data_IF_124805632249
#
_entry.id   IF_124805632249
#
_cell.length_a   1.000
_cell.length_b   1.000
_cell.length_c   1.000
_cell.angle_alpha   90.00
_cell.angle_beta   90.00
_cell.angle_gamma   90.00
#
_symmetry.space_group_name_H-M   'P 1'
#
loop_
_entity.id
_entity.type
_entity.pdbx_description
1 polymer ?
#
# COMPACT_ATOMS: atom_id res chain seq x y z
N UNK A 1 -5.83 -28.95 23.14
CA UNK A 1 -6.18 -28.93 20.79
C UNK A 1 -7.09 -28.78 21.10
N UNK A 2 -7.99 -27.82 20.97
CA UNK A 2 -9.40 -27.08 20.44
C UNK A 2 -9.25 -27.80 18.95
N UNK A 3 -10.36 -29.00 18.18
CA UNK A 3 -10.29 -29.50 17.00
C UNK A 3 -11.37 -28.41 16.58
N UNK A 4 -10.32 -27.96 15.63
CA UNK A 4 -11.63 -27.28 14.54
C UNK A 4 -12.57 -27.95 13.62
N UNK A 5 -13.43 -27.90 13.19
CA UNK A 5 -14.80 -28.19 12.57
C UNK A 5 -14.14 -28.08 11.00
N UNK A 6 -13.25 -27.41 11.10
CA UNK A 6 -12.59 -27.33 9.77
C UNK A 6 -11.31 -28.69 8.86
N UNK A 7 -11.19 -29.10 10.43
CA UNK A 7 -10.16 -29.78 10.08
C UNK A 7 -10.73 -31.99 9.34
N UNK A 8 -12.64 -31.76 9.35
CA UNK A 8 -12.90 -32.60 9.08
C UNK A 8 -13.51 -32.65 7.53
N UNK A 9 -13.40 -31.27 6.78
CA UNK A 9 -13.40 -30.78 5.55
C UNK A 9 -12.28 -30.99 4.23
N UNK A 10 -12.66 -31.71 3.73
CA UNK A 10 -11.70 -31.82 2.08
C UNK A 10 -11.32 -31.11 1.47
N UNK A 11 -12.53 -29.68 1.44
CA UNK A 11 -11.79 -29.17 0.71
C UNK A 11 -13.02 -27.70 1.43
N UNK A 12 -11.85 -26.39 1.55
CA UNK A 12 -12.10 -25.21 2.45
C UNK A 12 -11.79 -24.01 1.48
N UNK A 13 -12.46 -23.13 1.34
CA UNK A 13 -12.44 -22.18 0.53
C UNK A 13 -11.80 -20.74 1.84
N UNK A 14 -11.04 -20.84 1.25
CA UNK A 14 -10.56 -19.41 1.94
C UNK A 14 -11.03 -17.88 1.19
N UNK A 15 -11.24 -16.86 2.02
CA UNK A 15 -11.55 -15.50 1.10
C UNK A 15 -11.18 -14.63 2.14
N UNK A 16 -9.93 -13.45 1.32
CA UNK A 16 -9.56 -12.45 2.10
C UNK A 16 -10.19 -11.20 1.44
N UNK A 17 -10.40 -10.74 2.51
CA UNK A 17 -11.39 -9.21 2.63
C UNK A 17 -10.36 -7.86 3.08
N UNK A 18 -10.17 -6.98 2.21
CA UNK A 18 -9.36 -5.77 3.07
C UNK A 18 -10.89 -4.65 3.35
N UNK A 19 -11.12 -4.31 4.47
CA UNK A 19 -12.06 -3.66 4.60
C UNK A 19 -11.74 -2.81 5.20
N UNK A 20 -10.96 -1.97 5.67
CA UNK A 20 -10.52 -0.19 5.77
C UNK A 20 -8.75 -0.43 5.81
N UNK A 21 -8.41 0.88 6.50
CA UNK A 21 -7.55 0.73 6.64
C UNK A 21 -6.51 0.62 7.60
N UNK A 22 -7.36 -0.44 9.05
CA UNK A 22 -7.11 -0.40 10.37
C UNK A 22 -8.29 -0.72 11.35
N UNK A 23 -7.85 -1.68 11.49
CA UNK A 23 -8.81 -2.48 12.79
C UNK A 23 -8.13 -2.62 14.00
N UNK A 24 -8.61 -1.96 14.61
CA UNK A 24 -9.08 -1.27 16.46
C UNK A 24 -9.28 -2.51 17.14
N UNK A 25 -8.12 -4.13 17.15
CA UNK A 25 -9.12 -4.99 17.88
C UNK A 25 -8.43 -5.14 19.48
N UNK A 26 -7.64 -3.92 20.10
CA UNK A 26 -8.14 -3.92 21.45
C UNK A 26 -9.14 -3.38 22.23
N UNK A 27 -10.16 -2.92 21.53
CA UNK A 27 -11.36 -2.87 22.31
C UNK A 27 -13.06 -3.82 21.45
N UNK A 28 -12.40 -4.81 21.10
CA UNK A 28 -13.28 -5.21 20.55
C UNK A 28 -13.77 -6.56 21.10
N UNK A 29 -14.71 -6.88 22.20
CA UNK A 29 -15.85 -7.95 22.75
C UNK A 29 -15.31 -9.19 22.37
N UNK A 30 -13.88 -9.45 22.40
CA UNK A 30 -13.66 -10.71 22.12
C UNK A 30 -14.29 -12.36 23.01
N UNK A 31 -15.53 -12.71 22.05
CA UNK A 31 -16.42 -14.23 22.51
C UNK A 31 -15.41 -14.59 22.23
N UNK A 32 -14.76 -15.57 23.11
CA UNK A 32 -14.29 -17.04 22.93
C UNK A 32 -12.90 -17.16 21.64
N UNK A 33 -11.93 -16.33 21.39
CA UNK A 33 -10.84 -16.63 20.27
C UNK A 33 -10.30 -17.83 20.16
N UNK A 34 -10.10 -18.33 19.15
CA UNK A 34 -9.16 -19.89 18.73
C UNK A 34 -7.83 -19.13 18.72
N UNK A 35 -7.41 -17.82 18.80
CA UNK A 35 -5.92 -17.69 18.69
C UNK A 35 -6.16 -15.92 19.09
N UNK A 36 -4.74 -15.58 19.10
CA UNK A 36 -4.54 -13.91 19.74
C UNK A 36 -3.58 -13.22 18.90
N UNK A 37 -2.39 -13.99 18.12
CA UNK A 37 -1.58 -13.60 17.08
C UNK A 37 -1.55 -14.28 15.76
N UNK A 38 -2.11 -14.61 15.28
CA UNK A 38 -3.33 -13.02 14.59
C UNK A 38 -4.55 -13.36 15.39
N UNK A 39 -5.16 -12.35 15.60
CA UNK A 39 -6.98 -12.71 16.23
C UNK A 39 -7.57 -13.69 15.30
N UNK A 40 -7.55 -14.81 16.00
CA UNK A 40 -8.63 -15.87 14.69
C UNK A 40 -9.69 -16.04 16.09
N UNK A 41 -10.95 -16.12 15.33
CA UNK A 41 -12.62 -16.10 15.97
C UNK A 41 -13.13 -17.27 14.98
N UNK A 42 -13.88 -17.68 15.62
CA UNK A 42 -15.21 -18.54 14.60
C UNK A 42 -16.27 -18.25 14.50
N UNK A 43 -16.83 -17.81 13.30
CA UNK A 43 -18.21 -17.31 12.64
C UNK A 43 -18.96 -18.16 11.87
N UNK A 44 -20.38 -17.55 11.82
CA UNK A 44 -21.09 -18.28 10.97
C UNK A 44 -21.94 -19.68 11.95
N UNK A 45 -22.70 -20.52 11.32
CA UNK A 45 -23.26 -21.58 11.98
C UNK A 45 -22.80 -23.03 11.70
N UNK A 46 -21.92 -22.62 10.69
CA UNK A 46 -20.98 -23.91 10.01
C UNK A 46 -19.73 -24.24 11.14
N UNK A 47 -19.28 -23.30 11.74
CA UNK A 47 -18.17 -23.49 12.42
C UNK A 47 -17.14 -22.85 11.76
N UNK A 48 -17.33 -21.58 10.84
CA UNK A 48 -16.20 -21.23 9.54
C UNK A 48 -15.04 -20.18 10.80
N UNK A 49 -14.14 -19.96 9.79
CA UNK A 49 -13.24 -18.94 11.14
C UNK A 49 -12.92 -17.57 10.08
N UNK A 50 -12.56 -16.95 11.13
CA UNK A 50 -11.98 -15.70 10.60
C UNK A 50 -11.19 -15.34 11.33
N UNK A 51 -9.42 -15.06 10.58
CA UNK A 51 -8.50 -14.28 11.12
C UNK A 51 -8.30 -12.45 11.02
N UNK A 52 -8.21 -11.85 11.46
CA UNK A 52 -7.91 -10.82 11.63
C UNK A 52 -6.89 -10.18 11.72
N UNK A 53 -6.42 -9.28 10.83
CA UNK A 53 -5.44 -8.51 10.80
C UNK A 53 -5.49 -7.19 11.45
N UNK A 54 -4.70 -6.44 12.04
CA UNK A 54 -4.69 -4.99 12.53
C UNK A 54 -4.69 -3.82 11.26
N UNK A 55 -4.21 -4.63 10.25
CA UNK A 55 -4.30 -3.53 8.68
C UNK A 55 -5.65 -3.46 8.11
N UNK A 56 -6.51 -4.22 8.31
CA UNK A 56 -7.76 -4.16 7.83
C UNK A 56 -8.14 -5.08 6.98
N UNK A 57 -7.27 -6.34 6.98
CA UNK A 57 -7.79 -7.18 6.15
C UNK A 57 -9.12 -8.19 7.72
N UNK A 58 -9.72 -8.95 6.84
CA UNK A 58 -10.20 -10.23 7.43
C UNK A 58 -10.25 -11.43 6.48
N UNK A 59 -9.73 -12.59 6.59
CA UNK A 59 -9.50 -13.70 5.88
C UNK A 59 -10.16 -15.05 6.63
N UNK A 60 -11.49 -15.21 5.88
CA UNK A 60 -12.62 -15.91 6.02
C UNK A 60 -12.21 -17.33 5.49
N UNK A 61 -12.22 -18.47 6.50
CA UNK A 61 -11.65 -19.76 5.36
C UNK A 61 -13.82 -20.48 6.36
N UNK A 62 -13.90 -21.60 5.15
CA UNK A 62 -15.33 -21.88 4.96
C UNK A 62 -16.85 -21.32 5.57
N UNK A 63 -16.77 -19.88 5.54
CA UNK A 63 -17.39 -19.43 5.96
C UNK A 63 -18.64 -18.91 4.59
N UNK A 64 -20.19 -18.59 4.85
CA UNK A 64 -21.36 -18.59 4.29
C UNK A 64 -21.05 -17.01 3.82
N UNK A 65 -21.32 -16.84 2.39
CA UNK A 65 -20.93 -15.03 1.94
C UNK A 65 -22.73 -14.34 2.61
N UNK A 66 -23.50 -14.71 3.31
CA UNK A 66 -24.50 -13.84 4.57
C UNK A 66 -24.05 -14.01 5.64
N UNK A 67 -22.65 -14.83 6.31
CA UNK A 67 -22.30 -14.95 7.26
C UNK A 67 -21.24 -13.67 7.70
N UNK A 68 -20.22 -13.77 6.17
CA UNK A 68 -18.98 -12.83 6.12
C UNK A 68 -20.08 -11.27 6.09
N UNK A 69 -20.89 -10.80 5.47
CA UNK A 69 -21.20 -9.94 5.29
C UNK A 69 -22.07 -9.47 6.78
N UNK A 70 -22.12 -10.23 7.42
CA UNK A 70 -22.78 -10.17 8.83
C UNK A 70 -21.74 -9.74 9.72
N UNK A 71 -20.70 -10.16 9.41
CA UNK A 71 -19.58 -10.27 10.53
C UNK A 71 -18.39 -9.01 10.43
N UNK A 72 -18.89 -8.81 8.94
CA UNK A 72 -18.24 -6.98 8.67
C UNK A 72 -18.75 -6.26 9.20
N UNK A 73 -20.09 -6.51 9.03
CA UNK A 73 -21.31 -5.56 9.60
C UNK A 73 -20.74 -5.28 11.05
N UNK A 74 -20.32 -6.21 11.81
CA UNK A 74 -20.24 -5.96 13.32
C UNK A 74 -18.56 -5.69 13.47
N UNK A 75 -18.21 -5.39 12.63
CA UNK A 75 -16.32 -4.70 12.78
C UNK A 75 -16.61 -3.16 12.37
N UNK A 76 -17.77 -2.95 11.76
CA UNK A 76 -17.65 -1.33 11.18
C UNK A 76 -17.59 -0.45 12.11
N UNK A 77 -17.57 -0.48 13.60
CA UNK A 77 -17.45 0.49 14.62
C UNK A 77 -15.93 0.35 15.32
N UNK A 78 -14.90 -0.93 14.51
CA UNK A 78 -13.73 -0.79 14.76
C UNK A 78 -12.41 -0.99 13.61
N UNK A 79 -13.10 -0.42 12.71
CA UNK A 79 -12.55 0.14 11.45
C UNK A 79 -11.77 1.24 11.24
N UNK A 80 -10.95 1.47 11.17
CA UNK A 80 -10.40 2.74 10.28
C UNK A 80 -10.91 2.76 8.81
N UNK A 81 -11.20 4.42 8.58
CA UNK A 81 -10.93 4.25 6.75
C UNK A 81 -11.71 3.60 6.08
N UNK A 82 -13.11 3.38 5.93
CA UNK A 82 -13.87 2.36 5.84
C UNK A 82 -13.87 1.96 4.01
N UNK A 83 -13.31 1.16 3.43
CA UNK A 83 -13.62 0.79 1.93
C UNK A 83 -14.97 0.47 1.47
N UNK A 84 -15.12 1.82 0.76
CA UNK A 84 -16.38 1.10 -0.28
C UNK A 84 -16.45 -0.32 -0.90
N UNK A 85 -15.39 -0.37 -2.16
CA UNK A 85 -14.96 -1.66 -2.52
C UNK A 85 -14.13 -2.62 -2.35
N UNK A 86 -14.05 -2.90 -1.32
CA UNK A 86 -13.09 -3.62 -0.48
C UNK A 86 -12.88 -4.72 -1.81
N UNK A 87 -11.30 -5.04 -1.78
CA UNK A 87 -10.41 -5.99 -2.42
C UNK A 87 -10.58 -7.10 -1.86
N UNK A 88 -10.87 -8.28 -2.42
CA UNK A 88 -11.01 -9.59 -2.70
C UNK A 88 -10.50 -10.49 -3.23
N UNK A 89 -9.42 -11.76 -2.59
CA UNK A 89 -9.05 -12.33 -3.20
C UNK A 89 -9.31 -13.81 -2.39
N UNK A 90 -9.19 -14.71 -3.15
CA UNK A 90 -9.90 -16.25 -2.87
C UNK A 90 -8.57 -17.67 -3.36
N UNK A 91 -8.85 -18.43 -2.42
CA UNK A 91 -8.22 -19.36 -2.22
C UNK A 91 -8.56 -20.70 -2.09
N UNK A 92 -8.63 -21.83 -2.85
CA UNK A 92 -9.06 -23.31 -2.47
C UNK A 92 -8.24 -23.98 -1.65
N UNK A 93 -8.31 -24.53 -0.25
CA UNK A 93 -8.03 -25.47 0.34
C UNK A 93 -8.38 -26.87 0.52
N UNK A 94 -7.42 -27.86 -0.24
CA UNK A 94 -7.79 -29.26 -0.26
C UNK A 94 -6.74 -29.98 0.69
N UNK A 95 -7.58 -30.67 1.43
CA UNK A 95 -7.21 -31.65 2.47
C UNK A 95 -6.69 -33.20 2.23
N UNK A 96 -5.72 -33.90 2.75
CA UNK A 96 -5.57 -35.26 2.56
C UNK A 96 -4.95 -35.64 1.55
N UNK A 97 -4.53 -34.55 0.80
CA UNK A 97 -3.43 -34.89 -0.29
C UNK A 97 -1.84 -35.39 0.26
N UNK A 98 -1.08 -36.05 -0.27
CA UNK A 98 -0.22 -37.07 0.25
C UNK A 98 1.09 -36.39 -0.43
N UNK A 99 0.63 -35.27 -1.02
CA UNK A 99 1.89 -34.43 -1.29
C UNK A 99 1.50 -32.53 -1.03
N UNK A 100 1.87 -32.17 0.03
CA UNK A 100 1.62 -30.65 0.28
C UNK A 100 2.66 -30.08 -0.98
N UNK A 101 1.11 -29.10 -2.00
CA UNK A 101 1.87 -28.23 -2.93
C UNK A 101 0.93 -26.70 -2.96
N UNK A 102 1.64 -25.62 -3.32
CA UNK A 102 0.79 -24.23 -3.31
C UNK A 102 1.14 -24.88 -4.90
N UNK A 103 -0.15 -24.25 -5.17
CA UNK A 103 -0.06 -23.84 -6.83
C UNK A 103 -1.16 -22.39 -7.06
N UNK A 104 -1.14 -21.68 -7.99
CA UNK A 104 -1.79 -20.20 -7.99
C UNK A 104 -2.69 -20.35 -7.68
N UNK A 105 -3.86 -20.95 -7.58
CA UNK A 105 -5.45 -20.78 -7.21
C UNK A 105 -5.62 -22.07 -5.80
N UNK A 106 -4.27 -22.70 -5.46
CA UNK A 106 -5.03 -23.68 -4.18
C UNK A 106 -3.70 -23.81 -3.47
N UNK A 107 -4.00 -24.63 -2.71
CA UNK A 107 -2.92 -25.23 -1.54
C UNK A 107 -3.64 -26.70 -0.75
N UNK A 108 -2.84 -27.12 -1.32
CA UNK A 108 -2.82 -28.68 -0.54
C UNK A 108 -1.74 -29.05 0.62
N UNK A 109 -3.00 -29.84 1.42
CA UNK A 109 -2.28 -29.90 3.10
C UNK A 109 -2.92 -31.41 3.13
N UNK A 110 -1.75 -31.89 4.06
CA UNK A 110 -1.83 -33.33 4.73
C UNK A 110 -2.96 -32.92 5.95
N UNK A 111 -3.04 -31.97 6.45
CA UNK A 111 -4.27 -31.73 7.93
C UNK A 111 -4.25 -30.05 7.85
N UNK A 112 -5.49 -29.55 8.09
CA UNK A 112 -5.87 -28.75 7.91
C UNK A 112 -6.44 -28.26 9.63
N UNK A 113 -5.17 -27.78 10.40
CA UNK A 113 -4.97 -27.28 11.24
C UNK A 113 -5.12 -25.64 11.54
N UNK A 114 -4.99 -25.08 12.97
CA UNK A 114 -5.36 -23.81 13.48
C UNK A 114 -4.06 -22.91 12.70
N UNK A 115 -2.86 -23.18 12.80
CA UNK A 115 -1.76 -22.68 12.35
C UNK A 115 -1.46 -22.23 10.93
N UNK A 116 -1.67 -23.74 10.34
CA UNK A 116 -1.35 -23.50 9.00
C UNK A 116 -2.94 -22.33 8.05
N UNK A 117 -3.87 -22.64 8.82
CA UNK A 117 -5.06 -21.53 8.62
C UNK A 117 -4.17 -20.25 8.96
N UNK A 118 -3.35 -20.04 9.60
CA UNK A 118 -3.49 -18.50 10.42
C UNK A 118 -2.14 -18.36 9.36
N UNK A 119 -1.23 -19.28 9.38
CA UNK A 119 -0.22 -18.61 7.98
C UNK A 119 -0.83 -18.66 6.35
N UNK A 120 -1.74 -19.41 6.28
CA UNK A 120 -2.22 -18.81 4.73
C UNK A 120 -2.69 -17.61 4.81
N UNK A 121 -3.56 -17.33 6.15
CA UNK A 121 -4.32 -16.50 6.12
C UNK A 121 -3.25 -14.83 6.07
N UNK A 122 -2.01 -15.24 6.86
CA UNK A 122 -1.12 -13.61 7.09
C UNK A 122 -0.50 -13.66 5.42
N UNK A 123 0.22 -14.85 4.49
CA UNK A 123 0.14 -14.84 2.91
C UNK A 123 -1.11 -14.04 2.44
N UNK A 124 -2.07 -14.69 2.27
CA UNK A 124 -3.14 -13.74 1.64
C UNK A 124 -3.31 -12.44 1.63
N UNK A 125 -3.20 -12.31 3.44
CA UNK A 125 -3.19 -11.10 3.97
C UNK A 125 -2.31 -10.02 2.92
N UNK A 126 -1.31 -10.14 3.33
CA UNK A 126 -0.41 -9.48 2.54
C UNK A 126 0.03 -9.19 1.17
N UNK A 127 -0.55 -10.42 0.51
CA UNK A 127 -0.96 -10.34 -1.06
C UNK A 127 -1.99 -9.05 -1.10
N UNK A 128 -3.29 -9.87 -0.59
CA UNK A 128 -4.27 -8.65 -1.01
C UNK A 128 -3.82 -6.63 -0.57
N UNK A 129 -3.16 -6.82 0.63
CA UNK A 129 -3.02 -5.52 0.97
C UNK A 129 -1.98 -4.69 -0.12
N UNK A 130 -0.42 -6.01 -0.89
CA UNK A 130 0.25 -5.33 -1.95
C UNK A 130 -0.95 -5.16 -3.39
N UNK A 131 -1.75 -5.75 -3.40
CA UNK A 131 -2.81 -5.52 -4.77
C UNK A 131 -3.39 -4.58 -4.46
N UNK A 132 -3.79 -3.51 -3.00
CA UNK A 132 -4.12 -2.06 -3.26
C UNK A 132 -3.07 -1.41 -3.24
N UNK A 133 -2.11 -1.16 -3.17
CA UNK A 133 -0.73 -0.77 -2.89
C UNK A 133 -0.61 -0.36 -4.59
N UNK A 134 -0.40 -1.47 -4.99
CA UNK A 134 0.05 -1.85 -6.78
C UNK A 134 -1.19 -0.58 -7.38
N UNK A 135 -2.66 -1.13 -7.33
CA UNK A 135 -3.49 -0.15 -8.07
C UNK A 135 -3.56 1.49 -7.34
N UNK A 136 -3.30 1.24 -6.34
CA UNK A 136 -3.07 3.13 -5.69
C UNK A 136 -1.79 3.51 -6.42
N UNK A 137 -0.70 3.02 -6.88
CA UNK A 137 0.51 3.81 -6.98
C UNK A 137 0.03 3.77 -8.85
N UNK A 138 -0.76 2.84 -9.64
CA UNK A 138 -1.02 3.04 -10.54
C UNK A 138 -1.51 4.32 -11.12
N UNK A 139 -2.93 4.35 -10.33
CA UNK A 139 -3.57 5.78 -10.48
C UNK A 139 -3.69 6.53 -9.78
N UNK A 140 -2.16 6.51 -9.19
CA UNK A 140 -1.80 8.24 -8.95
C UNK A 140 -0.75 8.36 -9.85
N UNK A 141 0.18 7.46 -10.51
CA UNK A 141 1.07 7.62 -11.50
C UNK A 141 0.21 7.78 -12.90
N UNK A 142 -0.46 7.56 -13.07
CA UNK A 142 -1.70 8.54 -14.20
C UNK A 142 -1.17 9.69 -14.31
N UNK A 143 -1.25 10.42 -13.64
CA UNK A 143 -1.03 12.15 -13.03
C UNK A 143 0.61 12.48 -13.52
N UNK A 144 1.55 11.67 -13.86
CA UNK A 144 2.88 12.27 -14.17
C UNK A 144 3.08 11.82 -15.41
N UNK A 145 2.75 10.88 -16.09
CA UNK A 145 3.20 10.36 -17.24
C UNK A 145 2.58 11.57 -18.34
N UNK A 146 1.56 12.59 -18.25
CA UNK A 146 1.49 13.56 -19.28
C UNK A 146 2.52 14.95 -18.91
N UNK A 147 3.10 15.25 -17.87
CA UNK A 147 3.82 16.22 -17.55
C UNK A 147 5.62 15.62 -17.97
N UNK A 148 5.84 14.56 -17.73
CA UNK A 148 7.11 14.29 -18.67
C UNK A 148 6.73 13.97 -20.23
N UNK A 149 5.49 13.63 -20.50
CA UNK A 149 5.39 13.70 -22.40
C UNK A 149 5.41 15.30 -22.44
N UNK A 150 4.85 16.29 -21.68
CA UNK A 150 4.84 17.77 -22.48
C UNK A 150 6.21 18.41 -22.21
N UNK A 151 7.30 17.86 -21.20
CA UNK A 151 8.46 17.94 -20.93
C UNK A 151 9.07 17.58 -22.22
N UNK A 152 8.84 16.50 -22.70
CA UNK A 152 9.73 15.60 -24.19
C UNK A 152 9.26 16.68 -24.79
N UNK A 153 8.34 16.56 -25.70
CA UNK A 153 7.69 17.56 -27.35
C UNK A 153 7.87 18.84 -26.69
N UNK A 154 7.97 19.67 -25.60
CA UNK A 154 7.57 21.08 -25.79
C UNK A 154 9.07 21.95 -25.19
N UNK A 155 9.74 20.68 -24.56
CA UNK A 155 11.13 21.34 -23.89
C UNK A 155 10.66 22.11 -22.55
N UNK A 156 9.42 22.70 -22.25
CA UNK A 156 8.34 23.03 -21.07
C UNK A 156 8.06 22.54 -20.52
N UNK A 157 7.68 22.67 -19.38
CA UNK A 157 6.65 22.15 -17.94
C UNK A 157 5.63 23.26 -17.52
N UNK A 158 4.46 23.16 -18.06
CA UNK A 158 3.64 23.69 -17.53
C UNK A 158 3.13 24.09 -16.06
N UNK A 159 3.01 22.67 -15.36
CA UNK A 159 2.54 22.69 -14.18
C UNK A 159 3.81 23.46 -13.38
N UNK A 160 3.17 24.03 -12.42
CA UNK A 160 3.61 24.69 -10.97
C UNK A 160 4.60 24.07 -10.44
N UNK A 161 5.71 24.10 -9.68
CA UNK A 161 6.06 23.67 -8.41
C UNK A 161 5.32 23.14 -7.34
N UNK A 162 4.57 23.85 -7.30
CA UNK A 162 3.52 24.03 -5.72
C UNK A 162 2.38 22.17 -6.28
N UNK A 163 2.08 21.95 -7.50
CA UNK A 163 1.40 20.98 -8.07
C UNK A 163 2.29 19.97 -7.97
N UNK A 164 3.11 19.41 -8.66
CA UNK A 164 3.98 19.00 -8.46
C UNK A 164 5.11 18.76 -6.96
N UNK A 165 5.62 19.45 -5.96
CA UNK A 165 5.27 18.91 -4.74
C UNK A 165 4.19 18.45 -4.20
N UNK A 166 2.73 18.74 -4.37
CA UNK A 166 2.15 18.19 -4.11
C UNK A 166 1.80 16.59 -4.12
N UNK A 167 1.87 16.49 -5.21
CA UNK A 167 2.43 15.00 -6.24
C UNK A 167 3.33 14.64 -5.16
N UNK A 168 4.70 14.76 -5.12
CA UNK A 168 5.56 14.06 -4.07
C UNK A 168 5.09 13.84 -2.87
N UNK A 169 4.53 14.77 -2.10
CA UNK A 169 3.60 14.62 -0.99
C UNK A 169 2.76 13.35 -0.62
N UNK A 170 1.91 13.22 -2.02
CA UNK A 170 1.02 11.94 -1.86
C UNK A 170 1.69 10.83 -1.79
N UNK A 171 2.79 10.11 -2.63
CA UNK A 171 3.77 9.26 -3.43
C UNK A 171 4.33 9.14 -1.71
N UNK A 172 5.08 10.20 -1.15
CA UNK A 172 5.50 9.97 0.55
C UNK A 172 4.61 9.16 1.30
N UNK A 173 3.11 9.82 1.14
CA UNK A 173 2.28 9.12 2.05
C UNK A 173 1.74 7.58 2.23
N UNK A 174 1.74 7.50 0.30
CA UNK A 174 1.40 5.86 0.12
C UNK A 174 2.75 5.17 0.70
N UNK A 175 3.99 5.16 0.29
CA UNK A 175 5.43 4.82 0.49
C UNK A 175 5.38 4.86 2.31
N UNK A 176 4.97 5.76 3.08
CA UNK A 176 4.57 5.77 4.60
C UNK A 176 3.95 4.49 4.91
N UNK A 177 2.83 4.68 4.27
CA UNK A 177 1.62 3.84 4.62
C UNK A 177 1.97 2.14 4.07
N UNK A 178 2.48 1.74 3.20
CA UNK A 178 3.03 0.85 2.61
C UNK A 178 4.02 0.12 4.32
N UNK A 179 5.12 1.11 4.12
CA UNK A 179 6.27 0.28 5.46
C UNK A 179 5.40 -0.13 6.35
N UNK A 180 4.16 1.01 7.12
CA UNK A 180 3.62 0.35 8.74
C UNK A 180 2.34 -0.57 8.54
N UNK A 181 2.10 -0.69 7.23
CA UNK A 181 0.58 -1.58 7.33
C UNK A 181 0.66 -3.52 7.36
N UNK A 182 1.42 -3.71 6.80
CA UNK A 182 1.31 -4.87 6.73
C UNK A 182 2.83 -5.94 7.11
N UNK A 183 3.69 -5.10 7.45
CA UNK A 183 5.27 -5.41 7.65
C UNK A 183 5.90 -6.94 6.90
N UNK A 184 5.37 -6.53 5.57
CA UNK A 184 5.28 -7.45 4.35
C UNK A 184 6.23 -8.68 4.47
N UNK A 185 7.65 -7.76 4.68
CA UNK A 185 8.93 -9.06 4.97
C UNK A 185 9.05 -9.07 6.21
N UNK A 186 8.23 -9.29 7.22
CA UNK A 186 8.42 -9.71 8.70
C UNK A 186 7.41 -11.33 8.56
N UNK A 187 8.64 -12.35 9.08
CA UNK A 187 8.26 -13.26 9.05
C UNK A 187 6.56 -13.53 10.37
N UNK A 188 5.40 -14.12 9.84
CA UNK A 188 4.64 -14.37 10.73
C UNK A 188 4.78 -14.78 12.35
N UNK A 189 4.08 -14.26 13.40
CA UNK A 189 4.90 -14.53 14.17
C UNK A 189 4.74 -16.31 14.65
N UNK A 190 3.69 -16.88 14.22
CA UNK A 190 3.60 -18.39 14.49
C UNK A 190 4.41 -18.68 14.20
N UNK A 191 5.62 -18.35 13.20
CA UNK A 191 6.42 -19.06 13.20
C UNK A 191 7.66 -18.99 14.30
N UNK A 192 7.62 -18.18 15.16
CA UNK A 192 8.50 -18.36 16.43
C UNK A 192 8.10 -19.75 17.11
N UNK A 193 6.87 -20.14 17.09
CA UNK A 193 6.24 -21.16 18.01
C UNK A 193 6.13 -22.23 16.69
N UNK A 194 5.88 -22.38 15.50
CA UNK A 194 5.87 -23.76 14.93
C UNK A 194 7.11 -23.29 14.20
N UNK A 195 7.92 -23.40 13.95
CA UNK A 195 9.25 -23.48 13.01
C UNK A 195 9.22 -25.00 11.88
N UNK A 196 8.28 -25.46 12.46
CA UNK A 196 8.12 -26.51 11.04
C UNK A 196 7.15 -25.85 10.03
N UNK A 197 6.89 -25.35 10.18
CA UNK A 197 5.86 -24.30 9.45
C UNK A 197 6.10 -23.63 8.60
N UNK A 198 7.64 -23.21 8.61
CA UNK A 198 8.83 -22.34 7.54
C UNK A 198 8.39 -22.83 6.14
N UNK A 199 8.45 -24.04 6.08
CA UNK A 199 8.31 -24.48 4.57
C UNK A 199 7.25 -24.32 4.08
N UNK A 200 6.28 -24.60 4.76
CA UNK A 200 4.29 -23.95 4.19
C UNK A 200 4.73 -22.50 3.90
N UNK A 201 5.37 -21.72 4.73
CA UNK A 201 5.34 -19.98 4.28
C UNK A 201 6.10 -19.63 3.34
N UNK A 202 7.05 -20.34 3.24
CA UNK A 202 8.30 -20.11 2.07
C UNK A 202 7.41 -20.47 0.66
N UNK A 203 6.49 -21.73 0.38
CA UNK A 203 5.94 -22.18 -0.56
C UNK A 203 4.78 -21.09 -0.65
N UNK A 204 4.14 -20.67 0.30
CA UNK A 204 3.18 -19.69 -0.21
C UNK A 204 3.44 -18.02 -0.40
N UNK A 205 4.65 -17.81 0.30
CA UNK A 205 5.51 -16.44 -0.04
C UNK A 205 5.95 -16.30 -1.66
N UNK A 206 6.38 -17.60 -1.91
CA UNK A 206 7.25 -17.52 -3.17
C UNK A 206 5.89 -17.75 -4.36
N UNK A 207 4.74 -18.49 -4.22
CA UNK A 207 3.48 -18.65 -5.28
C UNK A 207 3.24 -17.53 -5.20
N UNK A 208 2.89 -16.48 -4.04
CA UNK A 208 2.07 -14.98 -4.05
C UNK A 208 3.57 -13.95 -4.75
N UNK A 209 4.81 -14.15 -5.23
CA UNK A 209 4.89 -13.12 -5.36
C UNK A 209 5.41 -12.07 -4.27
N UNK A 210 5.50 -11.99 -3.02
CA UNK A 210 5.36 -11.50 -2.35
C UNK A 210 6.16 -10.51 -2.41
N UNK A 211 7.71 -11.12 -2.50
CA UNK A 211 9.25 -9.91 -2.12
C UNK A 211 9.18 -9.44 -3.70
N UNK A 212 9.18 -10.15 -4.50
CA UNK A 212 8.65 -9.29 -5.96
C UNK A 212 8.56 -8.71 -6.06
N UNK A 213 7.02 -8.78 -6.29
CA UNK A 213 5.82 -7.99 -6.27
C UNK A 213 6.37 -6.39 -5.01
N UNK A 214 6.62 -6.38 -3.94
CA UNK A 214 6.84 -5.45 -2.71
C UNK A 214 8.13 -4.89 -3.41
N UNK A 215 9.50 -5.36 -3.55
CA UNK A 215 10.56 -4.59 -4.69
C UNK A 215 9.89 -3.75 -5.70
N UNK A 216 9.22 -4.61 -6.34
CA UNK A 216 8.77 -4.04 -7.95
C UNK A 216 7.97 -3.04 -7.60
N UNK A 217 7.29 -2.74 -6.59
CA UNK A 217 6.32 -1.40 -6.15
C UNK A 217 7.34 -0.35 -5.74
N UNK A 218 8.32 -0.75 -4.68
CA UNK A 218 9.19 0.00 -4.00
C UNK A 218 9.90 0.72 -4.82
N UNK A 219 10.47 -0.11 -5.87
CA UNK A 219 11.04 1.01 -7.13
C UNK A 219 10.50 1.38 -8.00
N UNK A 220 9.59 1.15 -8.39
CA UNK A 220 8.47 1.89 -9.15
C UNK A 220 7.58 2.96 -8.41
N UNK A 221 7.83 3.30 -7.13
CA UNK A 221 7.62 4.66 -5.97
C UNK A 221 8.49 5.49 -5.86
N UNK A 222 10.30 4.80 -5.94
CA UNK A 222 11.03 5.62 -5.95
C UNK A 222 11.73 6.62 -7.52
N UNK A 223 11.49 5.72 -8.30
CA UNK A 223 11.60 6.15 -10.01
C UNK A 223 10.59 7.48 -10.23
N UNK A 224 9.16 7.42 -9.58
CA UNK A 224 8.49 8.30 -9.59
C UNK A 224 8.65 9.16 -8.65
N UNK A 225 8.99 9.62 -7.71
CA UNK A 225 9.39 10.31 -6.51
C UNK A 225 10.81 10.95 -7.34
N UNK A 226 12.09 10.27 -7.83
CA UNK A 226 12.90 10.76 -8.40
C UNK A 226 12.79 11.81 -9.82
N UNK A 227 11.41 11.37 -10.22
CA UNK A 227 11.36 12.09 -11.68
C UNK A 227 10.04 13.67 -11.37
N UNK A 228 9.68 13.08 -10.04
CA UNK A 228 8.64 14.41 -9.92
C UNK A 228 9.81 15.20 -8.82
N UNK A 229 10.92 14.90 -7.75
CA UNK A 229 12.09 16.06 -8.09
C UNK A 229 12.53 16.70 -8.79
N UNK A 230 12.84 15.68 -9.74
CA UNK A 230 13.94 16.28 -10.99
C UNK A 230 13.06 17.34 -11.88
N UNK A 231 11.45 17.11 -11.85
CA UNK A 231 10.36 18.52 -12.85
C UNK A 231 10.42 19.47 -11.65
N UNK A 232 10.30 19.52 -10.28
CA UNK A 232 10.19 20.30 -9.16
C UNK A 232 11.53 21.48 -9.74
N UNK A 233 12.50 20.56 -9.78
CA UNK A 233 13.99 21.70 -9.23
C UNK A 233 13.79 22.13 -10.70
N UNK A 234 13.64 21.42 -12.35
CA UNK A 234 13.03 22.21 -13.38
C UNK A 234 12.68 22.94 -13.30
N UNK A 235 11.15 23.25 -12.85
CA UNK A 235 10.55 23.92 -12.67
C UNK A 235 10.61 25.48 -11.70
N UNK A 236 11.55 25.31 -10.29
CA UNK A 236 12.66 25.60 -9.41
C UNK A 236 13.45 27.13 -10.17
N UNK A 237 14.00 26.32 -10.94
CA UNK A 237 15.45 27.08 -11.65
C UNK A 237 14.75 28.40 -12.35
N UNK A 238 13.97 27.66 -13.73
CA UNK A 238 13.46 29.09 -14.29
C UNK A 238 12.84 29.84 -13.62
N UNK A 239 12.39 30.26 -11.91
CA UNK A 239 12.15 31.26 -11.81
C UNK A 239 13.24 32.46 -10.52
N UNK A 240 14.16 31.49 -10.76
CA UNK A 240 15.80 32.06 -10.63
C UNK A 240 15.95 33.01 -11.58
N UNK A 241 15.71 33.05 -12.98
CA UNK A 241 15.86 34.06 -14.24
C UNK A 241 15.05 35.29 -14.16
N UNK A 242 14.01 34.80 -13.28
CA UNK A 242 13.46 36.09 -13.38
C UNK A 242 13.71 37.18 -12.43
N UNK A 243 13.93 36.72 -11.36
CA UNK A 243 14.90 37.47 -10.69
C UNK A 243 15.72 38.29 -10.87
N UNK A 244 16.83 37.68 -11.45
CA UNK A 244 18.16 38.13 -12.32
C UNK A 244 17.99 39.47 -13.22
N UNK A 245 16.69 39.16 -13.84
CA UNK A 245 16.57 40.54 -15.10
C UNK A 245 16.14 41.17 -14.57
N UNK A 246 15.17 41.36 -13.04
CA UNK A 246 15.11 42.48 -12.08
C UNK A 246 16.14 42.82 -11.77
N UNK A 247 16.85 42.32 -10.82
CA UNK A 247 18.24 42.77 -10.93
C UNK A 247 19.12 43.62 -12.02
N UNK A 248 19.07 42.81 -13.02
CA UNK A 248 19.72 43.67 -14.15
C UNK A 248 18.89 44.54 -14.55
N UNK A 249 17.72 45.18 -14.60
CA UNK A 249 16.63 46.10 -14.75
C UNK A 249 16.58 47.00 -14.03
N UNK A 250 16.88 46.87 -12.59
CA UNK A 250 17.32 47.93 -11.32
C UNK A 250 18.76 48.53 -11.63
N UNK A 251 19.70 47.99 -11.69
CA UNK A 251 20.86 48.14 -12.26
C UNK A 251 21.20 49.13 -13.36
N UNK A 252 20.48 48.98 -14.44
CA UNK A 252 20.44 49.51 -15.55
C UNK A 252 19.43 50.63 -16.12
N UNK A 253 18.68 50.94 -14.74
CA UNK A 253 17.69 52.22 -14.06
C UNK A 253 18.51 52.96 -14.11
N UNK A 254 19.45 52.53 -12.71
CA UNK A 254 20.03 53.19 -11.96
C UNK A 254 21.30 54.01 -12.82
N UNK A 255 21.66 53.23 -13.71
CA UNK A 255 22.81 53.84 -14.85
C UNK A 255 21.66 54.90 -15.82
N UNK A 256 21.12 54.46 -15.74
CA UNK A 256 20.13 55.80 -16.84
C UNK A 256 20.15 57.33 -15.88
N UNK A 257 19.70 57.18 -14.72
CA UNK A 257 19.55 57.92 -13.85
C UNK A 257 20.77 58.91 -13.34
N UNK A 258 21.70 58.09 -13.36
CA UNK A 258 22.76 58.83 -13.02
C UNK A 258 23.57 59.37 -14.19
N UNK A 259 23.50 59.19 -15.49
CA UNK A 259 23.64 59.20 -16.65
C UNK A 259 23.04 60.77 -17.03
N UNK A 260 21.87 60.28 -17.01
CA UNK A 260 20.76 62.00 -17.07
C UNK A 260 21.37 62.53 -16.00
N UNK A 261 21.70 62.35 -14.77
CA UNK A 261 21.77 63.63 -13.45
C UNK A 261 23.35 64.05 -14.39
N UNK A 262 24.05 63.21 -14.95
CA UNK A 262 25.26 63.93 -15.38
C UNK A 262 25.34 64.85 -16.85
N UNK A 263 24.42 64.42 -17.12
CA UNK A 263 23.74 65.07 -18.56
C UNK A 263 22.94 66.50 -17.98
N UNK A 264 22.64 66.45 -17.57
CA UNK A 264 21.98 67.91 -16.68
C UNK A 264 23.08 68.43 -15.80
N UNK A 265 23.83 68.48 -15.53
CA UNK A 265 24.62 69.37 -14.55
C UNK A 265 26.13 69.84 -15.83
N UNK A 266 26.07 69.06 -17.05
CA UNK A 266 26.91 69.63 -18.19
C UNK A 266 25.91 70.41 -18.55
N UNK A 267 24.78 70.76 -18.57
CA UNK A 267 23.72 71.47 -19.43
C UNK A 267 23.26 72.63 -18.68
N UNK A 268 23.60 72.79 -17.36
CA UNK A 268 23.37 74.00 -17.13
C UNK A 268 24.39 74.28 -15.71
N UNK A 269 25.42 74.77 -16.58
CA UNK A 269 26.98 75.12 -15.90
C UNK A 269 26.95 76.76 -15.48
N UNK A 270 26.08 76.45 -13.88
CA UNK A 270 26.14 77.77 -13.79
C UNK A 270 26.99 78.63 -12.67
#
# INVERSE_FOLDING_TARGET
MNQLALDLRQHVKARARLIGDRLDLKNYKIANPLGTTPLTLTVGSDDGVAVLFRYGVVVFFGVRADDEVAFIGSLKSIITNVYDNPEVDELDIYSGKSNPGVQSDAVSLDKVTLEKIQIIADVLGKSLVLSLYEKEVAGKFDGIAPVALELANSGKVMANSRSLLSKIGNLILIEHRMVGRAEIGDKPEILWEFPSLGGLYAALEDEFELHERHAALERKLTLISDTVQTLADIVENKNIHKLEWYVIGLICFEVILSLMGIARSWLLPI
#
